data_IF_559486219666
#
_entry.id   IF_559486219666
#
_cell.length_a   1.000
_cell.length_b   1.000
_cell.length_c   1.000
_cell.angle_alpha   90.00
_cell.angle_beta   90.00
_cell.angle_gamma   90.00
#
_symmetry.space_group_name_H-M   'P 1'
#
loop_
_entity.id
_entity.type
_entity.pdbx_description
1 polymer ?
#
# COMPACT_ATOMS: atom_id res chain seq x y z
N UNK A 1 55.00 10.51 -17.14
CA UNK A 1 53.99 9.41 -16.94
C UNK A 1 53.63 9.15 -15.18
N UNK A 2 54.24 9.02 -14.54
CA UNK A 2 53.61 8.79 -13.50
C UNK A 2 52.82 9.68 -12.76
N UNK A 3 52.46 11.13 -13.24
CA UNK A 3 50.91 11.94 -13.09
C UNK A 3 50.17 11.70 -13.69
N UNK A 4 49.97 11.24 -14.64
CA UNK A 4 48.72 10.94 -15.35
C UNK A 4 47.96 9.53 -15.32
N UNK A 5 49.22 8.74 -14.70
CA UNK A 5 48.94 6.98 -13.98
C UNK A 5 47.46 7.48 -12.65
N UNK A 6 47.83 8.93 -11.57
CA UNK A 6 47.52 9.59 -10.75
C UNK A 6 46.36 9.74 -11.10
N UNK A 7 45.75 10.31 -11.98
CA UNK A 7 44.35 10.91 -12.28
C UNK A 7 43.48 10.21 -12.98
N UNK A 8 43.94 8.80 -13.88
CA UNK A 8 43.07 7.80 -14.23
C UNK A 8 43.28 7.32 -12.99
N UNK A 9 43.68 6.61 -11.92
CA UNK A 9 43.39 6.02 -10.94
C UNK A 9 42.47 6.44 -9.87
N UNK A 10 42.55 7.77 -9.74
CA UNK A 10 41.35 8.82 -9.17
C UNK A 10 39.99 8.51 -9.92
N UNK A 11 40.06 8.55 -11.25
CA UNK A 11 38.94 9.18 -12.22
C UNK A 11 38.29 7.16 -11.86
N UNK A 12 39.14 6.48 -12.23
CA UNK A 12 38.91 4.78 -12.05
C UNK A 12 37.77 4.52 -10.57
N UNK A 13 38.51 5.36 -9.88
CA UNK A 13 38.11 4.94 -8.38
C UNK A 13 36.71 5.47 -7.98
N UNK A 14 36.84 6.85 -8.52
CA UNK A 14 35.26 7.90 -8.56
C UNK A 14 33.91 7.18 -9.14
N UNK A 15 34.46 6.40 -10.48
CA UNK A 15 33.29 6.11 -11.20
C UNK A 15 32.85 4.79 -10.01
N UNK A 16 34.21 3.68 -9.70
CA UNK A 16 33.70 2.66 -8.62
C UNK A 16 32.71 2.75 -7.79
N UNK A 17 32.73 4.53 -7.13
CA UNK A 17 32.43 4.30 -5.83
C UNK A 17 30.60 4.81 -6.65
N UNK A 18 30.85 5.22 -7.39
CA UNK A 18 29.40 5.82 -8.42
C UNK A 18 28.68 4.56 -8.85
N UNK A 19 29.13 3.55 -9.16
CA UNK A 19 28.53 2.22 -9.83
C UNK A 19 28.37 1.55 -8.72
N UNK A 20 28.87 1.43 -7.48
CA UNK A 20 28.33 0.66 -5.93
C UNK A 20 27.06 1.34 -5.30
N UNK A 21 26.60 2.78 -5.73
CA UNK A 21 25.33 2.85 -5.73
C UNK A 21 24.52 2.24 -6.39
N UNK A 22 24.07 0.77 -6.21
CA UNK A 22 23.37 0.10 -6.74
C UNK A 22 22.20 0.35 -5.44
N UNK A 23 21.26 1.55 -6.13
CA UNK A 23 20.45 2.35 -5.78
C UNK A 23 19.48 1.14 -6.06
N UNK A 24 19.22 0.48 -5.27
CA UNK A 24 18.06 -0.72 -4.82
C UNK A 24 16.85 0.11 -5.20
N UNK A 25 17.03 -0.23 -6.70
CA UNK A 25 15.36 0.88 -6.96
C UNK A 25 14.68 0.33 -6.51
N UNK A 26 13.82 1.34 -5.60
CA UNK A 26 12.48 0.89 -4.36
C UNK A 26 11.34 1.11 -6.10
N UNK A 27 10.40 0.46 -5.77
CA UNK A 27 9.58 0.58 -6.61
C UNK A 27 9.11 -0.32 -7.87
N UNK A 28 9.62 -1.52 -7.52
CA UNK A 28 8.30 -2.95 -8.58
C UNK A 28 8.60 -3.99 -7.26
N UNK A 29 7.80 -5.10 -8.02
CA UNK A 29 8.00 -6.54 -7.30
C UNK A 29 9.35 -7.09 -6.74
N UNK A 30 10.36 -6.80 -7.49
CA UNK A 30 11.83 -7.97 -7.01
C UNK A 30 12.14 -6.88 -5.79
N UNK A 31 12.00 -5.84 -5.64
CA UNK A 31 12.58 -4.73 -4.58
C UNK A 31 11.25 -3.89 -4.37
N UNK A 32 10.14 -3.90 -3.66
CA UNK A 32 9.02 -3.34 -2.89
C UNK A 32 9.30 -2.41 -1.99
N UNK A 33 8.78 -0.96 -1.80
CA UNK A 33 9.09 -0.48 -0.20
C UNK A 33 8.34 -1.41 0.78
N UNK A 34 7.13 -1.61 0.79
CA UNK A 34 7.28 -2.44 1.76
C UNK A 34 6.65 -4.12 1.85
N UNK A 35 7.42 -4.65 2.55
CA UNK A 35 7.42 -6.29 2.42
C UNK A 35 6.89 -6.65 3.32
N UNK A 36 5.62 -7.77 3.95
CA UNK A 36 4.81 -8.06 4.75
C UNK A 36 5.88 -9.25 5.59
N UNK A 37 7.16 -9.32 6.35
CA UNK A 37 7.93 -9.69 6.80
C UNK A 37 6.54 -10.96 8.22
N UNK A 38 5.73 -9.96 8.82
CA UNK A 38 5.01 -10.52 9.37
C UNK A 38 4.17 -11.62 8.71
N UNK A 39 4.00 -12.40 9.61
CA UNK A 39 3.00 -13.74 9.41
C UNK A 39 2.10 -13.23 10.19
N UNK A 40 1.56 -12.43 10.73
CA UNK A 40 0.44 -11.95 11.99
C UNK A 40 -0.77 -11.66 10.94
N UNK A 41 -1.35 -12.78 11.33
CA UNK A 41 -2.79 -13.03 10.86
C UNK A 41 -3.67 -12.24 12.02
N UNK A 42 -2.97 -11.49 12.19
CA UNK A 42 -4.28 -10.02 12.93
C UNK A 42 -3.33 -9.29 13.34
N UNK A 43 -2.74 -8.31 12.57
CA UNK A 43 -2.03 -6.84 12.98
C UNK A 43 -3.16 -6.46 14.07
N UNK A 44 -4.56 -5.82 13.93
CA UNK A 44 -5.53 -6.00 14.89
C UNK A 44 -5.35 -5.95 16.28
N UNK A 45 -4.99 -7.24 17.17
CA UNK A 45 -4.75 -7.22 17.94
C UNK A 45 -4.62 -6.63 19.34
N UNK A 46 -3.35 -5.18 18.88
CA UNK A 46 -2.96 -4.74 19.36
C UNK A 46 -3.72 -3.58 20.24
N UNK A 47 -5.08 -3.34 20.36
CA UNK A 47 -5.59 -2.08 20.77
C UNK A 47 -6.61 -2.10 21.40
N UNK A 48 -7.86 -2.79 21.54
CA UNK A 48 -9.26 -2.90 22.18
C UNK A 48 -9.84 -4.50 22.36
N UNK A 49 -10.26 -4.45 23.39
CA UNK A 49 -11.25 -5.56 23.78
C UNK A 49 -12.50 -5.72 23.36
N UNK A 50 -12.76 -6.75 21.86
CA UNK A 50 -13.80 -6.81 21.31
C UNK A 50 -13.56 -8.08 20.72
N UNK A 51 -13.16 -9.23 21.82
CA UNK A 51 -12.51 -10.23 21.26
C UNK A 51 -13.67 -10.98 21.45
N UNK A 52 -14.75 -11.07 22.25
CA UNK A 52 -15.97 -12.26 22.07
C UNK A 52 -17.02 -12.33 21.14
N UNK A 53 -16.88 -10.88 20.22
CA UNK A 53 -18.28 -11.07 19.42
C UNK A 53 -17.43 -11.65 17.92
N UNK A 54 -16.09 -11.35 18.00
CA UNK A 54 -15.17 -12.07 17.28
C UNK A 54 -14.90 -13.41 16.34
N UNK A 55 -14.73 -14.14 17.61
CA UNK A 55 -14.65 -15.47 16.84
C UNK A 55 -16.49 -15.92 16.76
N UNK A 56 -17.54 -15.98 17.73
CA UNK A 56 -18.84 -15.59 16.85
C UNK A 56 -19.33 -15.07 15.45
N UNK A 57 -18.43 -14.27 15.35
CA UNK A 57 -19.03 -13.52 14.09
C UNK A 57 -18.40 -14.33 13.09
N UNK A 58 -17.58 -15.00 13.39
CA UNK A 58 -16.64 -15.98 11.74
C UNK A 58 -16.88 -17.29 11.70
N UNK A 59 -17.46 -17.51 13.37
CA UNK A 59 -18.48 -19.01 12.81
C UNK A 59 -20.08 -18.82 12.10
N UNK A 60 -20.38 -17.57 12.09
CA UNK A 60 -21.28 -17.19 11.11
C UNK A 60 -21.15 -16.92 9.82
N UNK A 61 -19.80 -16.45 9.59
CA UNK A 61 -19.77 -16.38 7.96
C UNK A 61 -19.38 -17.16 7.34
N UNK A 62 -18.96 -18.76 8.13
CA UNK A 62 -18.34 -19.57 7.69
C UNK A 62 -16.77 -19.60 6.54
N UNK A 63 -16.13 -18.54 6.92
CA UNK A 63 -15.33 -17.90 6.48
C UNK A 63 -13.60 -18.82 7.30
N UNK A 64 -12.81 -19.58 6.30
CA UNK A 64 -12.06 -20.69 6.94
C UNK A 64 -10.76 -20.10 7.22
N UNK A 65 -10.29 -19.64 6.25
CA UNK A 65 -8.96 -18.54 6.37
C UNK A 65 -9.58 -16.85 5.90
N UNK A 66 -8.27 -16.02 6.11
CA UNK A 66 -8.09 -14.69 5.01
C UNK A 66 -6.47 -14.35 4.83
N UNK A 67 -5.98 -15.53 4.01
CA UNK A 67 -5.17 -15.13 3.12
C UNK A 67 -5.54 -14.51 1.90
N UNK A 68 -6.37 -14.23 1.42
CA UNK A 68 -6.78 -13.63 0.56
C UNK A 68 -6.65 -12.32 0.33
N UNK A 69 -6.03 -11.74 1.89
CA UNK A 69 -6.24 -10.28 2.49
C UNK A 69 -4.84 -10.31 2.90
N UNK A 70 -4.05 -11.03 3.15
CA UNK A 70 -2.42 -11.29 3.61
C UNK A 70 -1.74 -10.40 2.60
N UNK A 71 -1.01 -9.12 2.72
CA UNK A 71 -0.21 -8.52 2.41
C UNK A 71 1.00 -9.86 2.25
N UNK A 72 1.59 -9.19 0.85
CA UNK A 72 2.97 -9.88 0.70
C UNK A 72 3.56 -8.95 0.53
N UNK A 73 3.41 -7.75 -0.62
CA UNK A 73 3.77 -6.24 -0.63
C UNK A 73 3.14 -5.63 -1.10
N UNK A 74 3.77 -4.22 -0.62
CA UNK A 74 3.33 -3.41 -1.56
C UNK A 74 4.61 -2.27 -2.05
N UNK A 75 4.44 -1.64 -3.29
CA UNK A 75 4.92 -0.81 -3.64
C UNK A 75 4.61 0.55 -4.55
N UNK A 76 5.64 1.74 -5.05
CA UNK A 76 5.25 2.40 -5.77
C UNK A 76 5.90 2.74 -6.88
N UNK A 77 4.98 3.04 -7.88
CA UNK A 77 5.90 3.26 -9.05
C UNK A 77 5.90 3.99 -10.24
N UNK A 78 6.13 4.97 -10.98
CA UNK A 78 6.31 5.86 -11.78
C UNK A 78 6.34 5.44 -13.28
N UNK A 79 5.52 6.18 -14.37
CA UNK A 79 5.77 5.98 -15.53
C UNK A 79 6.08 7.07 -16.28
N UNK A 80 7.30 6.97 -17.13
CA UNK A 80 7.83 7.79 -17.62
C UNK A 80 7.22 8.45 -18.70
N UNK A 81 6.27 7.54 -19.18
CA UNK A 81 5.03 8.46 -20.48
C UNK A 81 3.96 9.39 -20.00
N UNK A 82 3.38 8.83 -18.07
CA UNK A 82 2.66 9.61 -17.84
C UNK A 82 3.18 10.01 -16.09
N UNK A 83 4.24 10.86 -16.35
CA UNK A 83 4.99 11.88 -15.35
C UNK A 83 3.67 12.10 -14.05
N UNK A 84 2.63 12.92 -14.66
CA UNK A 84 1.66 13.65 -13.69
C UNK A 84 1.22 12.60 -12.62
N UNK A 85 1.27 11.45 -13.03
CA UNK A 85 0.98 10.33 -11.99
C UNK A 85 1.87 9.41 -11.05
N UNK A 86 1.14 9.05 -9.73
CA UNK A 86 2.14 8.35 -8.82
C UNK A 86 1.02 6.62 -9.35
N UNK A 87 1.71 5.84 -9.17
CA UNK A 87 1.00 4.00 -9.25
C UNK A 87 1.57 3.52 -7.80
N UNK A 88 0.84 2.84 -7.37
CA UNK A 88 0.34 2.26 -5.94
C UNK A 88 0.34 0.42 -6.73
N UNK A 89 0.72 -0.24 -5.98
CA UNK A 89 0.54 -1.89 -5.65
C UNK A 89 0.31 -3.07 -4.92
N UNK A 90 -0.69 -3.53 -4.50
CA UNK A 90 -0.53 -3.98 -3.29
C UNK A 90 -0.46 -5.42 -3.72
N UNK A 91 0.53 -6.35 -3.74
CA UNK A 91 0.79 -7.91 -4.01
C UNK A 91 -0.02 -9.13 -2.53
N UNK A 92 -0.95 -9.38 -3.12
CA UNK A 92 -1.67 -10.28 -1.40
C UNK A 92 -1.14 -11.84 -1.91
N UNK A 93 -1.42 -12.69 -0.86
CA UNK A 93 -0.99 -13.89 -0.98
C UNK A 93 -2.35 -14.66 -1.54
N UNK A 94 -3.64 -14.01 -1.86
CA UNK A 94 -4.73 -14.89 -2.42
C UNK A 94 -5.43 -14.42 -2.78
N UNK A 95 -5.45 -13.07 -3.63
CA UNK A 95 -6.55 -12.21 -4.05
C UNK A 95 -7.64 -12.62 -4.19
N UNK A 96 -9.00 -13.14 -3.64
CA UNK A 96 -10.19 -13.35 -4.11
C UNK A 96 -11.37 -12.57 -3.87
N UNK A 97 -12.13 -12.04 -4.58
CA UNK A 97 -13.54 -11.71 -4.07
C UNK A 97 -14.38 -12.75 -3.21
N UNK A 98 -14.73 -12.37 -2.02
CA UNK A 98 -15.93 -12.90 -1.46
C UNK A 98 -16.58 -12.14 -0.94
N UNK A 99 -17.93 -12.50 -0.35
CA UNK A 99 -18.95 -12.64 -0.06
C UNK A 99 -19.29 -11.49 1.20
N UNK A 100 -18.44 -10.62 1.77
CA UNK A 100 -17.82 -9.44 2.61
C UNK A 100 -17.11 -8.19 2.21
N UNK A 101 -17.17 -6.98 2.59
CA UNK A 101 -16.58 -6.24 2.19
C UNK A 101 -15.25 -6.07 2.61
N UNK A 102 -13.96 -6.34 1.66
CA UNK A 102 -12.89 -5.74 1.91
C UNK A 102 -12.06 -4.63 1.60
N UNK A 103 -11.60 -3.99 2.22
CA UNK A 103 -10.27 -2.77 2.16
C UNK A 103 -8.93 -3.20 1.54
N UNK A 104 -8.58 -2.52 0.91
CA UNK A 104 -7.28 -2.51 0.43
C UNK A 104 -6.61 -1.44 -0.04
N UNK A 105 -5.54 -0.55 0.97
CA UNK A 105 -4.99 0.57 1.23
C UNK A 105 -3.95 0.29 1.31
N UNK A 106 -2.87 2.10 1.11
CA UNK A 106 -1.74 2.20 1.08
C UNK A 106 -1.30 3.84 1.82
N UNK A 107 -0.62 3.79 2.82
CA UNK A 107 -0.77 5.28 3.43
C UNK A 107 0.84 6.01 3.36
N UNK A 108 1.22 6.71 3.12
CA UNK A 108 2.41 7.27 3.29
C UNK A 108 1.90 9.18 4.04
N UNK A 109 3.11 9.58 3.88
CA UNK A 109 3.05 11.46 4.89
C UNK A 109 4.43 11.91 3.57
N UNK A 110 3.71 12.90 3.15
CA UNK A 110 4.42 14.19 2.59
C UNK A 110 4.31 15.30 2.77
N UNK A 111 5.71 16.17 3.10
CA UNK A 111 5.19 17.34 3.83
C UNK A 111 4.85 17.45 5.26
N UNK A 112 5.09 16.72 5.71
CA UNK A 112 4.12 16.28 7.67
C UNK A 112 2.76 15.80 6.99
N UNK A 113 2.01 16.07 6.16
CA UNK A 113 0.66 15.34 5.81
C UNK A 113 0.58 13.84 5.61
N UNK A 114 -0.55 13.48 5.96
CA UNK A 114 -0.73 12.33 5.46
C UNK A 114 -1.44 11.73 4.46
N UNK A 115 -1.73 10.50 3.75
CA UNK A 115 -2.11 10.49 2.31
C UNK A 115 -2.41 9.04 2.42
N UNK A 116 -3.93 8.73 1.30
CA UNK A 116 -3.95 7.21 1.40
C UNK A 116 -4.26 7.10 -0.10
N UNK A 117 -4.17 6.01 -0.55
CA UNK A 117 -4.83 5.75 -1.44
C UNK A 117 -5.57 4.01 -1.23
N UNK A 118 -7.27 3.70 -1.38
CA UNK A 118 -8.03 2.68 -0.98
C UNK A 118 -9.25 2.18 -2.26
N UNK A 119 -9.45 1.02 -1.85
CA UNK A 119 -10.49 0.81 -2.58
C UNK A 119 -11.45 -0.05 -1.47
N UNK A 120 -12.81 0.23 -1.74
CA UNK A 120 -13.88 -0.50 -0.94
C UNK A 120 -14.44 -1.57 -1.91
N UNK A 121 -14.33 -2.56 -1.77
CA UNK A 121 -15.07 -4.28 -2.48
C UNK A 121 -16.17 -4.37 -2.16
N UNK A 122 -16.92 -4.37 -2.70
CA UNK A 122 -18.59 -4.78 -2.27
C UNK A 122 -18.56 -6.10 -2.07
N UNK A 123 -20.02 -6.86 -1.47
CA UNK A 123 -19.84 -8.16 -2.07
C UNK A 123 -19.88 -8.73 -3.27
N UNK A 124 -19.25 -9.75 -3.71
CA UNK A 124 -19.75 -10.33 -4.97
C UNK A 124 -18.39 -9.57 -5.93
N UNK A 125 -17.52 -8.83 -5.52
CA UNK A 125 -16.48 -8.28 -5.79
C UNK A 125 -16.93 -7.01 -7.23
N UNK A 126 -18.37 -6.51 -6.77
CA UNK A 126 -18.46 -5.20 -6.88
C UNK A 126 -17.82 -3.90 -6.37
N UNK A 127 -17.39 -2.97 -7.07
CA UNK A 127 -16.35 -1.63 -7.06
C UNK A 127 -17.37 -0.81 -6.28
N UNK A 128 -17.19 -0.23 -5.40
CA UNK A 128 -17.35 0.88 -5.08
C UNK A 128 -16.72 2.34 -5.82
N UNK A 129 -15.30 2.45 -5.56
CA UNK A 129 -14.72 3.25 -5.83
C UNK A 129 -13.36 3.65 -5.58
N UNK A 130 -12.54 3.30 -6.65
CA UNK A 130 -10.52 3.63 -5.87
C UNK A 130 -10.66 4.90 -5.43
N UNK A 131 -10.19 5.45 -4.66
CA UNK A 131 -10.48 6.81 -4.02
C UNK A 131 -8.31 7.01 -3.47
N UNK A 132 -8.34 8.36 -3.41
CA UNK A 132 -7.08 9.11 -3.55
C UNK A 132 -7.36 10.28 -2.42
N UNK A 133 -6.42 10.69 -1.65
CA UNK A 133 -6.29 12.14 -1.62
C UNK A 133 -5.60 11.76 0.46
N UNK A 134 -6.00 13.41 0.90
CA UNK A 134 -5.55 13.80 1.84
C UNK A 134 -6.12 13.11 3.31
N UNK A 135 -5.23 12.40 4.31
CA UNK A 135 -6.20 11.96 5.47
C UNK A 135 -6.51 13.27 6.46
N UNK A 136 -7.15 13.37 6.98
CA UNK A 136 -7.76 14.57 8.04
C UNK A 136 -8.54 13.64 8.93
N UNK A 137 -7.95 13.51 10.09
CA UNK A 137 -9.31 12.77 10.85
C UNK A 137 -9.57 11.57 10.42
N UNK A 138 -10.78 11.35 10.69
CA UNK A 138 -12.12 10.58 10.46
C UNK A 138 -12.57 10.72 8.88
N UNK A 139 -12.43 12.13 7.83
CA UNK A 139 -12.85 12.30 7.39
C UNK A 139 -11.82 13.06 6.14
N UNK A 140 -11.46 12.34 5.54
CA UNK A 140 -10.01 13.04 4.76
C UNK A 140 -10.96 13.54 3.54
N UNK A 141 -10.45 14.17 2.79
CA UNK A 141 -10.38 14.73 1.36
C UNK A 141 -10.21 13.77 0.27
N UNK A 142 -10.51 13.09 -0.31
CA UNK A 142 -10.79 11.93 -1.12
C UNK A 142 -11.49 12.23 -2.12
N UNK A 143 -10.83 11.67 -3.48
CA UNK A 143 -11.51 11.79 -4.77
C UNK A 143 -11.15 10.18 -5.54
N UNK A 144 -12.14 10.34 -6.20
CA UNK A 144 -12.17 8.91 -7.22
C UNK A 144 -10.85 8.80 -8.12
N UNK A 145 -10.56 8.14 -7.90
CA UNK A 145 -9.24 7.73 -9.48
C UNK A 145 -9.36 6.46 -9.89
N UNK A 146 -8.18 5.82 -10.79
CA UNK A 146 -8.80 4.74 -11.84
C UNK A 146 -7.58 3.82 -10.83
N UNK A 147 -8.36 2.15 -10.80
CA UNK A 147 -7.24 1.21 -10.02
C UNK A 147 -8.20 -0.12 -10.82
N UNK A 148 -7.74 -1.10 -10.44
CA UNK A 148 -7.85 -2.40 -11.44
C UNK A 148 -7.18 -3.48 -10.06
N UNK A 149 -7.67 -5.16 -10.52
CA UNK A 149 -7.83 -6.29 -10.25
C UNK A 149 -6.81 -7.37 -10.72
N UNK A 150 -5.70 -7.22 -10.52
CA UNK A 150 -5.10 -8.26 -11.48
C UNK A 150 -5.24 -10.00 -10.35
N UNK A 151 -6.56 -10.84 -10.46
CA UNK A 151 -6.62 -11.59 -9.93
C UNK A 151 -5.04 -13.03 -10.03
N UNK A 152 -5.04 -13.20 -11.55
CA UNK A 152 -3.89 -14.30 -11.52
C UNK A 152 -2.52 -13.93 -11.07
N UNK A 153 -2.63 -12.81 -10.59
CA UNK A 153 -0.84 -12.23 -10.05
C UNK A 153 -1.30 -11.97 -8.64
N UNK A 154 -2.75 -11.74 -8.25
CA UNK A 154 -2.39 -11.33 -6.60
C UNK A 154 -2.73 -9.94 -6.72
N UNK A 155 -2.88 -9.14 -7.47
CA UNK A 155 -2.65 -7.52 -7.43
C UNK A 155 -3.66 -6.93 -7.37
N UNK A 156 -3.76 -5.92 -6.27
CA UNK A 156 -4.53 -4.31 -6.90
C UNK A 156 -3.76 -2.93 -6.92
N UNK A 157 -4.03 -2.45 -8.35
CA UNK A 157 -3.30 -1.27 -8.42
C UNK A 157 -4.30 -0.42 -8.73
N UNK A 158 -3.54 1.03 -8.05
CA UNK A 158 -4.23 1.98 -7.92
C UNK A 158 -3.17 2.94 -8.94
N UNK A 159 -3.82 4.21 -9.70
CA UNK A 159 -3.45 5.28 -10.47
C UNK A 159 -3.70 6.65 -9.99
N UNK A 160 -2.69 7.42 -8.84
CA UNK A 160 -3.60 8.37 -8.63
C UNK A 160 -2.72 9.82 -9.32
N UNK A 161 -3.52 10.89 -10.06
CA UNK A 161 -2.66 12.35 -10.26
C UNK A 161 -1.93 12.78 -9.22
N UNK A 162 -1.04 12.89 -9.23
CA UNK A 162 0.04 13.62 -8.30
C UNK A 162 -0.76 15.15 -7.22
N UNK A 163 -0.96 15.64 -8.35
CA UNK A 163 -2.39 17.03 -7.73
C UNK A 163 -3.30 17.16 -6.79
N UNK A 164 -3.58 15.04 -6.72
CA UNK A 164 -4.70 14.82 -5.41
C UNK A 164 -3.90 14.30 -4.52
N UNK A 165 -2.96 14.35 -4.67
CA UNK A 165 -1.54 13.66 -3.55
C UNK A 165 -0.68 14.82 -2.58
N UNK A 166 -0.99 15.91 -3.03
CA UNK A 166 0.07 17.07 -2.47
C UNK A 166 0.85 17.06 -3.21
N UNK A 167 1.13 16.89 -4.79
CA UNK A 167 1.83 17.53 -5.86
C UNK A 167 2.88 17.11 -5.48
N UNK A 168 3.80 15.99 -5.44
CA UNK A 168 5.55 15.90 -5.03
C UNK A 168 5.98 15.95 -6.16
N UNK A 169 7.01 16.45 -6.08
CA UNK A 169 7.84 16.77 -7.35
C UNK A 169 9.14 16.24 -7.72
N UNK A 170 10.10 15.85 -8.35
CA UNK A 170 11.38 15.25 -8.61
C UNK A 170 12.34 15.06 -7.64
N UNK A 171 12.91 13.88 -6.62
CA UNK A 171 13.60 14.27 -5.39
C UNK A 171 12.52 14.84 -3.86
N UNK A 172 11.80 14.87 -4.60
CA UNK A 172 10.89 14.85 -3.20
C UNK A 172 10.77 13.45 -2.47
N UNK A 173 10.42 13.17 -1.34
CA UNK A 173 10.21 12.02 -0.41
C UNK A 173 8.97 11.81 0.41
N UNK A 174 8.47 10.36 -0.08
CA UNK A 174 7.13 10.06 0.54
C UNK A 174 7.64 9.05 1.54
N UNK A 175 7.22 9.39 3.11
CA UNK A 175 7.90 8.63 4.20
C UNK A 175 7.00 8.07 4.88
N UNK A 176 7.11 7.19 5.71
CA UNK A 176 6.18 6.30 6.38
C UNK A 176 4.96 5.75 5.90
N UNK A 177 5.19 4.98 4.65
CA UNK A 177 4.81 4.47 3.64
C UNK A 177 4.36 3.03 4.91
N UNK A 178 3.18 2.76 4.43
CA UNK A 178 2.39 1.51 4.80
C UNK A 178 1.37 0.73 4.56
N UNK A 179 0.85 -0.34 4.50
CA UNK A 179 0.02 -1.31 3.42
C UNK A 179 -1.26 -1.79 4.12
N UNK A 180 -1.81 -1.46 3.98
CA UNK A 180 -3.34 -2.21 5.19
C UNK A 180 -3.95 -2.80 4.33
N UNK A 181 -4.84 -3.95 4.68
CA UNK A 181 -5.93 -4.56 4.37
C UNK A 181 -7.00 -4.41 5.81
N UNK A 182 -8.31 -4.69 5.58
CA UNK A 182 -9.08 -4.34 6.17
C UNK A 182 -10.60 -5.01 5.63
N UNK A 183 -11.53 -6.07 6.82
CA UNK A 183 -12.63 -6.35 6.68
C UNK A 183 -13.67 -5.17 7.36
N UNK A 184 -14.77 -4.64 6.20
CA UNK A 184 -15.90 -4.40 7.05
C UNK A 184 -17.21 -4.93 7.35
N UNK A 185 -17.74 -5.08 8.16
CA UNK A 185 -18.57 -5.91 8.60
C UNK A 185 -20.05 -4.70 8.82
N UNK A 186 -21.18 -5.39 8.04
CA UNK A 186 -22.25 -4.25 7.99
C UNK A 186 -23.05 -5.39 8.57
N UNK A 187 -23.45 -5.45 9.72
CA UNK A 187 -24.93 -6.34 9.97
C UNK A 187 -25.80 -5.70 9.74
N UNK A 188 -26.72 -6.17 8.65
CA UNK A 188 -27.94 -5.90 8.69
C UNK A 188 -28.96 -6.49 9.06
N UNK A 189 -30.13 -6.01 9.65
CA UNK A 189 -30.18 -4.37 9.59
C UNK A 189 -29.89 -3.60 10.22
N UNK A 190 -29.43 -2.52 9.67
CA UNK A 190 -27.74 -1.42 10.27
C UNK A 190 -28.92 -0.54 11.35
N UNK A 191 -29.84 -1.38 12.08
CA UNK A 191 -30.62 -0.77 13.51
C UNK A 191 -29.66 -1.31 14.68
N UNK A 192 -29.00 -1.86 14.20
CA UNK A 192 -27.99 -2.63 15.31
C UNK A 192 -26.42 -2.37 15.25
N UNK A 193 -26.10 -1.05 16.22
CA UNK A 193 -24.98 -0.13 15.95
C UNK A 193 -23.41 -1.41 16.18
N UNK A 194 -23.84 -2.16 15.58
CA UNK A 194 -22.48 -3.38 15.67
C UNK A 194 -21.70 -3.12 14.49
N UNK A 195 -21.68 -2.66 13.42
CA UNK A 195 -20.90 -1.83 12.32
C UNK A 195 -19.49 -1.86 12.56
N UNK A 196 -18.39 -2.30 12.16
CA UNK A 196 -17.03 -2.11 12.56
C UNK A 196 -16.18 -2.19 11.24
N UNK A 197 -14.82 -2.11 11.17
CA UNK A 197 -13.51 -2.47 10.12
C UNK A 197 -12.75 -2.81 11.27
N UNK A 198 -12.60 -4.08 10.90
CA UNK A 198 -11.25 -4.73 11.73
C UNK A 198 -10.21 -4.81 10.70
N UNK A 199 -9.14 -4.15 10.66
CA UNK A 199 -8.19 -4.59 10.44
C UNK A 199 -7.22 -5.84 10.16
N UNK A 200 -7.21 -6.44 9.11
CA UNK A 200 -7.03 -8.03 9.25
C UNK A 200 -5.78 -8.36 9.24
N UNK A 201 -4.85 -7.33 8.41
CA UNK A 201 -3.39 -7.13 8.25
C UNK A 201 -2.53 -6.00 8.10
N UNK A 202 -1.63 -5.14 8.58
CA UNK A 202 -0.84 -4.37 8.36
C UNK A 202 0.73 -4.49 7.87
N UNK A 203 1.21 -4.81 7.29
CA UNK A 203 2.62 -5.23 6.88
C UNK A 203 3.37 -3.98 7.53
N UNK A 204 3.34 -3.14 8.37
CA UNK A 204 4.05 -2.16 9.18
C UNK A 204 4.70 -1.24 8.03
N UNK A 205 5.25 -0.60 8.61
CA UNK A 205 6.30 0.71 7.60
C UNK A 205 6.80 0.31 7.04
N UNK A 206 7.31 0.41 5.86
CA UNK A 206 8.21 0.32 4.98
C UNK A 206 9.48 0.96 4.67
N UNK A 207 9.67 1.24 3.39
CA UNK A 207 11.18 1.75 3.43
C UNK A 207 10.65 3.53 2.95
N UNK A 208 11.31 4.05 2.67
CA UNK A 208 11.16 6.02 2.17
C UNK A 208 10.65 5.85 0.23
N UNK A 209 10.28 6.70 -0.09
CA UNK A 209 9.75 6.74 -1.24
C UNK A 209 10.33 7.65 -2.42
N UNK A 210 10.98 7.59 -3.04
CA UNK A 210 11.58 8.95 -3.82
C UNK A 210 11.20 9.56 -5.19
N UNK A 211 10.28 10.32 -5.15
CA UNK A 211 10.04 10.37 -6.64
C UNK A 211 11.05 11.17 -7.69
N UNK A 212 10.76 9.88 -8.77
CA UNK A 212 11.52 10.49 -9.97
C UNK A 212 11.29 11.05 -11.09
N UNK A 213 9.90 11.26 -11.61
CA UNK A 213 9.33 11.96 -12.09
C UNK A 213 8.18 12.85 -11.95
#
# INVERSE_FOLDING_TARGET
MKKIIRIFVCMLLIISFLSITDTVLAGNKENPEIIDETDDLFGMFIRKPMIFNFFKTFKIFNIKNFDFMDITSAWFYESPDYQDNLYFTIELKNLEFINQRTIYAMHWKFNDKSYAVAVHVYKNGEIQSFFAGRTIGRWGKYYDINGSFDIENNIVSFVAPKSLIGNPEPGDILTKTDAWTGLRFIFEPATIPLGGEAAKDWAGYGEDYIIKY
#
